data_IF_369015585006
#
_entry.id   IF_369015585006
#
_cell.length_a   1.000
_cell.length_b   1.000
_cell.length_c   1.000
_cell.angle_alpha   90.00
_cell.angle_beta   90.00
_cell.angle_gamma   90.00
#
_symmetry.space_group_name_H-M   'P 1'
#
loop_
_entity.id
_entity.type
_entity.pdbx_description
1 polymer ?
#
# COMPACT_ATOMS: atom_id res chain seq x y z
N UNK A 1 17.05 -13.06 -58.62
CA UNK A 1 16.08 -12.96 -57.45
C UNK A 1 16.28 -13.48 -56.44
N UNK A 2 16.58 -13.74 -55.17
CA UNK A 2 16.38 -14.20 -53.88
C UNK A 2 16.57 -13.93 -52.82
N UNK A 3 15.83 -12.73 -51.74
CA UNK A 3 16.65 -11.79 -50.51
C UNK A 3 15.89 -12.32 -49.35
N UNK A 4 16.44 -13.04 -49.19
CA UNK A 4 16.36 -13.56 -47.68
C UNK A 4 15.79 -12.58 -46.12
N UNK A 5 14.76 -12.37 -45.85
CA UNK A 5 14.33 -11.28 -45.47
C UNK A 5 14.21 -11.76 -44.25
N UNK A 6 15.56 -11.45 -43.02
CA UNK A 6 15.27 -11.92 -41.40
C UNK A 6 14.49 -11.10 -40.96
N UNK A 7 13.64 -11.10 -40.12
CA UNK A 7 12.71 -10.05 -38.92
C UNK A 7 13.37 -10.94 -37.81
N UNK A 8 13.81 -9.54 -37.15
CA UNK A 8 14.49 -9.75 -35.73
C UNK A 8 13.37 -9.08 -34.65
N UNK A 9 12.76 -10.27 -34.15
CA UNK A 9 11.71 -9.69 -32.95
C UNK A 9 12.64 -9.48 -31.91
N UNK A 10 12.59 -8.32 -31.42
CA UNK A 10 12.75 -7.70 -30.07
C UNK A 10 12.09 -7.92 -29.58
N UNK A 11 11.96 -8.86 -28.47
CA UNK A 11 11.53 -9.23 -27.11
C UNK A 11 11.74 -8.56 -25.81
N UNK A 12 10.92 -7.26 -25.74
CA UNK A 12 11.12 -6.61 -24.62
C UNK A 12 10.73 -7.45 -23.15
N UNK A 13 11.97 -8.03 -22.90
CA UNK A 13 11.51 -8.61 -21.27
C UNK A 13 10.84 -7.51 -20.07
N UNK A 14 9.80 -7.88 -20.20
CA UNK A 14 9.14 -6.90 -19.15
C UNK A 14 9.42 -7.27 -18.02
N UNK A 15 10.58 -7.19 -17.20
CA UNK A 15 10.87 -7.04 -15.76
C UNK A 15 10.24 -6.82 -15.32
N UNK A 16 9.14 -7.43 -14.55
CA UNK A 16 8.05 -7.51 -13.19
C UNK A 16 8.99 -7.00 -11.78
N UNK A 17 9.62 -5.83 -12.08
CA UNK A 17 10.45 -5.35 -10.87
C UNK A 17 9.39 -5.26 -9.54
N UNK A 18 8.97 -6.46 -8.61
CA UNK A 18 8.88 -6.19 -7.25
C UNK A 18 9.00 -4.86 -6.91
N UNK A 19 8.72 -4.13 -6.75
CA UNK A 19 8.74 -2.98 -6.13
C UNK A 19 8.76 -3.00 -4.24
N UNK A 20 9.83 -3.35 -4.02
CA UNK A 20 9.31 -3.16 -2.33
C UNK A 20 8.93 -1.85 -1.78
N UNK A 21 7.85 -1.96 -1.58
CA UNK A 21 6.97 -0.46 -1.28
C UNK A 21 7.44 -0.27 -0.11
N UNK A 22 7.87 0.77 0.36
CA UNK A 22 8.52 1.62 1.67
C UNK A 22 7.15 1.88 2.02
N UNK A 23 7.46 1.53 3.30
CA UNK A 23 6.67 2.40 4.03
C UNK A 23 6.70 3.85 4.42
N UNK A 24 6.12 4.48 3.11
CA UNK A 24 6.14 5.95 2.85
C UNK A 24 5.10 6.51 2.46
N UNK A 25 4.28 7.25 2.67
CA UNK A 25 2.98 7.99 2.08
C UNK A 25 3.31 8.09 0.35
N UNK A 26 4.26 8.46 0.43
CA UNK A 26 4.59 8.54 -1.68
C UNK A 26 4.37 7.94 -2.68
N UNK A 27 5.14 6.54 -1.74
CA UNK A 27 5.77 5.56 -2.76
C UNK A 27 4.06 4.54 -2.54
N UNK A 28 3.75 4.63 -0.73
CA UNK A 28 1.70 3.98 -1.31
C UNK A 28 0.91 4.63 -2.06
N UNK A 29 0.67 5.76 -2.39
CA UNK A 29 -0.22 7.26 -2.87
C UNK A 29 -0.09 6.59 -4.32
N UNK A 30 1.12 5.90 -4.77
CA UNK A 30 1.39 5.83 -6.35
C UNK A 30 -0.11 4.85 -6.80
N UNK A 31 -0.44 3.83 -5.78
CA UNK A 31 -1.40 2.50 -6.02
C UNK A 31 -2.38 2.66 -5.77
N UNK A 32 -3.02 4.26 -5.54
CA UNK A 32 -4.35 4.52 -5.17
C UNK A 32 -5.07 5.70 -6.32
N UNK A 33 -5.98 5.73 -6.77
CA UNK A 33 -6.44 6.52 -7.67
C UNK A 33 -6.89 7.72 -7.30
N UNK A 34 -6.76 9.25 -7.38
CA UNK A 34 -6.94 10.20 -7.70
C UNK A 34 -8.04 11.01 -6.57
N UNK A 35 -9.21 10.13 -6.28
CA UNK A 35 -10.12 10.09 -5.22
C UNK A 35 -9.83 9.77 -3.72
N UNK A 36 -8.08 8.81 -3.70
CA UNK A 36 -7.96 8.53 -2.49
C UNK A 36 -6.76 9.44 -1.80
N UNK A 37 -6.35 9.93 -0.68
CA UNK A 37 -5.29 9.95 -0.03
C UNK A 37 -4.78 9.18 0.89
N UNK A 38 -3.77 9.14 1.14
CA UNK A 38 -2.55 8.51 2.12
C UNK A 38 -3.05 9.66 3.13
N UNK A 39 -3.11 9.44 4.28
CA UNK A 39 -3.17 10.40 5.47
C UNK A 39 -1.70 10.10 6.18
N UNK A 40 -1.46 8.92 6.28
CA UNK A 40 -0.35 8.04 7.18
C UNK A 40 -0.05 7.37 6.58
N UNK A 41 1.28 6.59 6.75
CA UNK A 41 2.14 5.45 6.87
C UNK A 41 3.07 5.23 7.29
N UNK A 42 2.90 4.96 8.18
CA UNK A 42 3.96 4.68 9.55
C UNK A 42 4.90 2.93 10.12
N UNK A 43 5.83 2.67 9.60
CA UNK A 43 6.11 1.77 10.08
C UNK A 43 6.30 1.35 11.26
N UNK A 44 5.55 -0.08 11.79
CA UNK A 44 5.34 -0.34 13.62
C UNK A 44 6.50 -1.45 13.70
N UNK A 45 6.95 -1.59 14.84
CA UNK A 45 8.25 -2.62 15.25
C UNK A 45 7.11 -3.61 15.52
N UNK A 46 7.73 -5.03 16.00
CA UNK A 46 7.02 -5.78 16.26
C UNK A 46 6.68 -5.73 17.78
N UNK A 47 5.65 -6.21 18.29
CA UNK A 47 5.56 -5.62 19.62
C UNK A 47 4.89 -4.39 20.56
N UNK A 48 4.86 -3.51 19.22
CA UNK A 48 4.83 -2.29 19.51
C UNK A 48 3.08 -1.83 19.47
N UNK A 49 2.69 -0.52 19.62
CA UNK A 49 1.57 0.10 19.52
C UNK A 49 1.12 1.26 18.31
N UNK A 50 0.26 1.49 18.15
CA UNK A 50 -0.59 2.08 17.10
C UNK A 50 -1.12 3.28 17.61
N UNK A 51 -0.84 4.48 18.19
CA UNK A 51 -1.74 5.12 18.83
C UNK A 51 -2.42 5.58 18.17
N UNK A 52 -3.80 5.60 18.93
CA UNK A 52 -5.32 6.48 18.52
C UNK A 52 -5.33 7.39 19.43
N UNK A 53 -6.12 8.64 18.63
CA UNK A 53 -6.45 9.54 19.78
C UNK A 53 -7.91 8.45 20.67
N UNK A 54 -8.14 9.31 22.02
CA UNK A 54 -9.05 9.05 22.76
C UNK A 54 -10.11 9.70 22.08
N UNK A 55 -10.46 10.60 21.35
CA UNK A 55 -11.47 11.46 20.67
C UNK A 55 -12.09 10.17 20.02
N UNK A 56 -11.44 9.27 19.16
CA UNK A 56 -12.18 8.10 18.38
C UNK A 56 -12.91 7.54 18.80
N UNK A 57 -14.53 7.76 18.71
CA UNK A 57 -15.15 7.30 19.23
C UNK A 57 -15.82 6.10 19.18
N UNK A 58 -14.84 5.40 18.10
CA UNK A 58 -15.33 4.20 17.21
C UNK A 58 -13.96 2.92 17.53
N UNK A 59 -13.30 3.71 17.98
CA UNK A 59 -12.24 3.28 18.18
C UNK A 59 -11.28 4.12 19.78
N UNK A 60 -11.88 3.95 20.43
CA UNK A 60 -10.78 4.91 21.61
C UNK A 60 -9.85 3.91 21.93
N UNK A 61 -9.71 2.87 22.04
CA UNK A 61 -8.29 1.85 22.68
C UNK A 61 -7.41 1.71 21.45
N UNK A 62 -5.75 2.19 21.68
CA UNK A 62 -5.31 1.94 20.86
C UNK A 62 -4.74 0.23 20.66
N UNK A 63 -4.79 -0.53 19.28
CA UNK A 63 -4.09 -1.60 18.94
C UNK A 63 -2.36 -1.40 19.69
N UNK A 64 -2.40 -3.00 20.71
CA UNK A 64 -0.98 -3.28 21.14
C UNK A 64 -0.87 -4.75 20.38
N UNK A 65 0.52 -5.16 20.93
CA UNK A 65 1.16 -6.24 20.38
C UNK A 65 1.15 -6.21 18.52
N UNK A 66 0.87 -5.21 18.23
CA UNK A 66 1.56 -5.35 16.49
C UNK A 66 2.49 -6.25 15.98
N UNK A 67 2.32 -6.86 14.94
CA UNK A 67 3.49 -7.98 14.45
C UNK A 67 3.74 -6.48 13.42
N UNK A 68 5.28 -6.58 13.39
CA UNK A 68 6.09 -5.75 12.17
C UNK A 68 5.09 -5.35 10.91
N UNK A 69 4.83 -4.19 11.11
CA UNK A 69 3.90 -3.96 9.72
C UNK A 69 3.85 -2.43 9.59
N UNK A 70 3.57 -2.14 7.81
CA UNK A 70 3.09 -0.39 7.92
C UNK A 70 2.31 -0.57 7.88
N UNK A 71 1.35 0.58 9.15
CA UNK A 71 -0.04 1.05 9.13
C UNK A 71 -0.20 1.88 8.56
N UNK A 72 -1.24 1.58 7.54
CA UNK A 72 -1.42 3.01 6.07
C UNK A 72 -3.16 3.18 6.66
N UNK A 73 -3.62 4.87 6.52
CA UNK A 73 -5.14 5.53 7.01
C UNK A 73 -4.98 6.38 5.90
N UNK A 74 -6.08 5.95 5.02
CA UNK A 74 -6.58 6.20 4.05
C UNK A 74 -8.23 7.23 4.23
N UNK A 75 -7.86 7.62 3.16
CA UNK A 75 -9.28 8.66 3.22
C UNK A 75 -9.87 9.08 1.47
N UNK A 76 -11.13 8.15 1.52
CA UNK A 76 -11.50 8.26 0.37
C UNK A 76 -13.01 9.69 -0.42
N UNK A 77 -12.45 10.52 -0.79
CA UNK A 77 -13.52 10.95 -1.40
C UNK A 77 -13.80 11.35 -2.75
N UNK A 78 -14.94 10.70 -2.99
CA UNK A 78 -15.83 10.57 -4.15
C UNK A 78 -16.89 11.79 -4.99
N UNK A 79 -17.12 13.29 -3.87
CA UNK A 79 -17.96 13.86 -4.42
C UNK A 79 -19.22 13.84 -3.94
N UNK A 80 -19.82 12.70 -3.53
CA UNK A 80 -21.41 12.32 -2.99
C UNK A 80 -21.08 11.83 -1.94
N UNK A 81 -19.77 11.19 -1.30
CA UNK A 81 -19.67 9.98 0.29
C UNK A 81 -18.07 10.13 0.22
N UNK A 82 -18.06 10.05 1.53
CA UNK A 82 -16.76 10.58 1.81
C UNK A 82 -16.25 9.01 2.84
N UNK A 83 -16.01 8.06 2.98
CA UNK A 83 -14.88 7.15 3.52
C UNK A 83 -13.32 7.09 4.11
N UNK A 84 -12.94 6.21 5.28
CA UNK A 84 -11.62 6.26 5.46
C UNK A 84 -11.15 4.70 6.16
N UNK A 85 -10.34 4.05 5.27
CA UNK A 85 -9.93 2.96 6.58
C UNK A 85 -8.53 2.99 6.27
N UNK A 86 -8.39 2.13 7.36
CA UNK A 86 -6.94 1.54 7.81
C UNK A 86 -6.32 0.47 7.18
N UNK A 87 -5.42 0.34 7.11
CA UNK A 87 -4.37 -0.94 6.50
C UNK A 87 -3.50 -1.39 6.90
N UNK A 88 -3.22 -2.35 7.66
CA UNK A 88 -1.95 -2.86 7.85
C UNK A 88 -1.05 -3.71 7.18
N UNK A 89 0.16 -3.30 6.43
CA UNK A 89 0.81 -4.54 5.41
C UNK A 89 1.92 -5.12 6.04
N UNK A 90 1.73 -6.28 6.71
CA UNK A 90 2.95 -6.95 7.18
C UNK A 90 4.27 -7.24 6.44
N UNK A 91 5.52 -6.82 7.27
CA UNK A 91 6.76 -7.07 6.42
C UNK A 91 6.87 -8.62 5.73
N UNK A 92 5.89 -9.57 7.27
CA UNK A 92 6.14 -11.07 6.73
C UNK A 92 4.45 -11.49 5.94
N UNK A 93 4.19 -11.18 5.11
CA UNK A 93 3.08 -11.09 4.32
C UNK A 93 2.97 -12.99 3.74
N UNK A 94 2.03 -13.74 4.22
CA UNK A 94 1.50 -14.85 3.93
C UNK A 94 0.33 -15.71 2.94
N UNK A 95 0.30 -13.99 1.79
CA UNK A 95 -0.04 -14.01 0.42
C UNK A 95 -1.87 -13.74 0.81
N UNK A 96 -2.41 -13.27 1.97
CA UNK A 96 -3.62 -13.43 2.45
C UNK A 96 -4.24 -12.13 2.18
N UNK A 97 -5.50 -10.97 2.16
CA UNK A 97 -6.08 -10.02 2.16
C UNK A 97 -7.18 -9.89 3.23
N UNK A 98 -7.16 -9.34 4.43
CA UNK A 98 -8.34 -9.67 4.94
C UNK A 98 -8.71 -8.05 5.25
#
# INVERSE_FOLDING_TARGET
MRTTQTRLAAVAALTSGAFAIICDKDSLQSAFPSVATIDFATWMPANSTLGVPKADIAYPVSPTQLRAACAVQVSVKNGTSNYGFGVFLPDDWNGRFL
#
